data_IF_249323312916
#
_entry.id   IF_249323312916
#
_cell.length_a   1.000
_cell.length_b   1.000
_cell.length_c   1.000
_cell.angle_alpha   90.00
_cell.angle_beta   90.00
_cell.angle_gamma   90.00
#
_symmetry.space_group_name_H-M   'P 1'
#
loop_
_entity.id
_entity.type
_entity.pdbx_description
1 polymer ?
#
# COMPACT_ATOMS: atom_id res chain seq x y z
N UNK A 1 3.77 11.36 12.63
CA UNK A 1 2.94 10.19 13.00
C UNK A 1 3.08 9.81 11.50
N UNK A 2 3.01 8.52 10.79
CA UNK A 2 3.06 8.49 9.91
C UNK A 2 1.69 7.77 8.83
N UNK A 3 1.02 8.47 7.75
CA UNK A 3 -0.38 8.39 7.33
C UNK A 3 -0.19 7.55 5.74
N UNK A 4 -0.50 6.03 5.91
CA UNK A 4 -0.81 5.34 5.57
C UNK A 4 -1.90 4.91 3.87
N UNK A 5 -1.93 5.69 2.89
CA UNK A 5 -2.61 5.77 1.72
C UNK A 5 -2.64 4.28 1.17
N UNK A 6 -3.52 3.96 0.42
CA UNK A 6 -3.79 3.06 -0.59
C UNK A 6 -3.85 3.65 -2.28
N UNK A 7 -2.66 3.35 -2.67
CA UNK A 7 -2.12 3.63 -4.36
C UNK A 7 -2.64 2.70 -5.48
N UNK A 8 -2.82 2.95 -6.39
CA UNK A 8 -3.21 2.55 -7.91
C UNK A 8 -2.41 2.21 -8.72
N UNK A 9 -2.38 1.08 -9.64
CA UNK A 9 -1.21 1.05 -10.47
C UNK A 9 -2.18 0.10 -11.70
N UNK A 10 -2.18 0.90 -12.61
CA UNK A 10 -2.88 -0.32 -13.78
C UNK A 10 -1.74 -0.33 -14.62
N UNK A 11 -2.02 -1.61 -15.41
CA UNK A 11 -0.57 -2.38 -16.08
C UNK A 11 -1.73 -3.04 -17.42
N UNK A 12 -1.36 -2.03 -18.63
CA UNK A 12 -2.15 -2.67 -19.85
C UNK A 12 -1.12 -4.00 -20.40
N UNK A 13 -1.27 -5.12 -21.11
CA UNK A 13 -0.91 -6.19 -21.73
C UNK A 13 -1.23 -6.61 -22.60
N UNK A 14 -1.29 -5.93 -24.14
CA UNK A 14 -1.87 -6.35 -25.39
C UNK A 14 -3.39 -5.69 -25.01
N UNK A 15 -4.07 -6.46 -25.22
CA UNK A 15 -5.89 -5.96 -24.83
C UNK A 15 -6.20 -6.34 -23.30
N UNK A 16 -5.88 -6.90 -22.03
CA UNK A 16 -5.87 -6.97 -21.37
C UNK A 16 -5.54 -5.85 -20.17
N UNK A 17 -6.24 -5.39 -19.92
CA UNK A 17 -6.09 -4.34 -18.49
C UNK A 17 -5.45 -5.18 -17.08
N UNK A 18 -4.91 -5.04 -16.22
CA UNK A 18 -4.89 -5.29 -14.76
C UNK A 18 -4.32 -4.23 -13.72
N UNK A 19 -5.35 -4.16 -12.66
CA UNK A 19 -5.33 -3.01 -11.83
C UNK A 19 -4.65 -3.57 -10.44
N UNK A 20 -3.91 -3.41 -9.61
CA UNK A 20 -3.19 -3.91 -8.39
C UNK A 20 -3.25 -2.62 -7.07
N UNK A 21 -3.48 -2.86 -6.31
CA UNK A 21 -3.13 -1.94 -5.56
C UNK A 21 -2.05 -2.37 -4.87
N UNK A 22 -1.64 -0.41 -4.06
CA UNK A 22 -0.47 -0.62 -3.33
C UNK A 22 -0.67 0.61 -2.34
N UNK A 23 0.94 1.12 -1.37
CA UNK A 23 -0.03 1.63 -0.41
C UNK A 23 1.62 3.02 -0.61
N UNK A 24 1.00 4.14 -0.59
CA UNK A 24 1.89 5.28 0.01
C UNK A 24 1.84 5.61 1.09
N UNK A 25 3.13 6.18 1.84
CA UNK A 25 3.74 6.38 3.15
C UNK A 25 4.23 7.79 3.36
N UNK A 26 2.99 8.51 3.90
CA UNK A 26 3.91 10.31 4.38
C UNK A 26 4.14 10.28 5.77
N UNK A 27 4.78 11.12 5.30
CA UNK A 27 5.06 12.21 6.99
C UNK A 27 5.00 13.53 6.97
N UNK A 28 4.75 14.23 7.38
CA UNK A 28 4.40 15.78 7.47
C UNK A 28 3.92 16.78 6.01
N UNK A 29 2.89 15.64 5.36
CA UNK A 29 2.49 15.99 3.88
C UNK A 29 3.17 15.40 2.37
N UNK A 30 4.58 15.25 3.26
CA UNK A 30 4.91 14.88 2.00
C UNK A 30 5.37 12.99 2.02
N UNK A 31 5.16 12.99 0.68
CA UNK A 31 5.66 10.83 0.65
C UNK A 31 6.69 10.81 0.57
N UNK A 32 7.25 9.78 1.64
CA UNK A 32 8.34 9.17 1.66
C UNK A 32 8.16 8.03 1.00
N UNK A 33 7.47 7.41 0.96
CA UNK A 33 7.52 5.72 0.67
C UNK A 33 6.48 5.04 -0.40
N UNK A 34 7.02 4.63 -1.40
CA UNK A 34 5.49 3.84 -2.18
C UNK A 34 5.58 2.24 -1.88
N UNK A 35 5.18 1.20 -1.86
CA UNK A 35 4.65 -0.04 -2.09
C UNK A 35 3.86 0.25 -3.32
N UNK A 36 4.00 -0.80 -4.49
CA UNK A 36 3.08 -1.40 -5.53
C UNK A 36 2.75 -2.52 -5.44
N UNK A 37 1.62 -2.94 -6.29
CA UNK A 37 1.70 -4.14 -6.79
C UNK A 37 1.38 -5.27 -5.21
N UNK A 38 0.69 -4.58 -4.16
CA UNK A 38 0.55 -5.82 -2.98
C UNK A 38 -0.97 -6.69 -3.50
N UNK A 39 -1.81 -6.07 -4.11
CA UNK A 39 -2.51 -6.80 -4.30
C UNK A 39 -4.37 -6.70 -5.09
N UNK A 40 -4.65 -7.20 -5.80
CA UNK A 40 -5.91 -7.13 -6.50
C UNK A 40 -7.05 -6.36 -6.26
N UNK A 41 -7.05 -7.16 -4.56
CA UNK A 41 -7.96 -6.42 -3.99
C UNK A 41 -7.72 -4.84 -3.45
N UNK A 42 -8.60 -3.83 -3.67
CA UNK A 42 -8.96 -2.54 -3.72
C UNK A 42 -8.94 -2.66 -1.91
N UNK A 43 -9.72 -3.36 -1.29
CA UNK A 43 -10.40 -3.59 -0.34
C UNK A 43 -9.72 -3.83 0.91
N UNK A 44 -9.58 -5.01 0.87
CA UNK A 44 -8.57 -5.34 1.16
C UNK A 44 -7.33 -4.71 1.33
N UNK A 45 -6.61 -4.01 0.42
CA UNK A 45 -5.00 -2.69 0.22
C UNK A 45 -5.35 -1.92 1.25
N UNK A 46 -6.67 -1.42 1.23
CA UNK A 46 -7.16 -0.08 1.98
C UNK A 46 -7.48 -0.80 3.69
N UNK A 47 -7.67 -1.82 3.85
CA UNK A 47 -7.88 -2.52 5.47
C UNK A 47 -6.23 -2.11 6.08
N UNK A 48 -5.71 -3.14 5.12
CA UNK A 48 -4.25 -2.47 5.45
C UNK A 48 -3.87 -1.56 5.63
N UNK A 49 -3.77 -0.49 4.97
CA UNK A 49 -3.59 0.89 5.15
C UNK A 49 -3.98 1.77 5.90
N UNK A 50 -5.75 1.30 6.47
CA UNK A 50 -6.23 1.95 7.20
C UNK A 50 -5.44 1.28 8.74
N UNK A 51 -5.12 -0.04 8.81
CA UNK A 51 -4.54 -0.18 10.08
C UNK A 51 -3.46 -0.01 10.04
N UNK A 52 -2.48 -0.28 9.15
CA UNK A 52 -1.12 0.86 9.64
C UNK A 52 -1.45 1.94 10.10
N UNK A 53 -2.33 2.96 9.49
CA UNK A 53 -2.34 4.25 10.01
C UNK A 53 -2.64 4.39 11.40
N UNK A 54 -4.20 3.97 11.46
CA UNK A 54 -4.53 3.35 13.34
C UNK A 54 -3.74 2.85 14.20
N UNK A 55 -3.01 1.92 14.01
CA UNK A 55 -2.39 1.54 14.42
C UNK A 55 -0.78 2.51 14.92
N UNK A 56 -0.64 3.43 13.80
CA UNK A 56 0.50 4.26 14.08
C UNK A 56 1.91 3.79 14.19
N UNK A 57 2.19 2.79 12.59
CA UNK A 57 2.95 1.89 12.45
C UNK A 57 3.87 2.51 12.26
N UNK A 58 5.51 2.29 13.01
CA UNK A 58 6.81 2.73 12.36
C UNK A 58 7.13 2.37 11.16
N UNK A 59 8.12 3.32 10.24
CA UNK A 59 8.36 2.58 8.86
C UNK A 59 8.91 1.27 9.04
N UNK A 60 9.97 1.16 9.62
CA UNK A 60 10.65 0.16 10.10
C UNK A 60 10.11 -1.27 10.17
N UNK A 61 8.95 -1.52 10.31
CA UNK A 61 7.81 -2.90 10.47
C UNK A 61 7.20 -2.47 9.70
N UNK A 62 7.02 -1.50 8.57
CA UNK A 62 5.95 -1.75 7.79
C UNK A 62 6.57 -2.67 6.40
N UNK A 63 7.53 -3.20 6.45
CA UNK A 63 7.75 -4.09 5.11
C UNK A 63 7.60 -5.52 5.65
N UNK A 64 7.92 -5.89 7.16
CA UNK A 64 7.50 -6.87 7.54
C UNK A 64 6.11 -7.34 7.30
N UNK A 65 5.60 -6.52 7.74
CA UNK A 65 3.63 -6.08 7.33
C UNK A 65 3.25 -6.32 6.26
N UNK A 66 3.60 -5.89 5.19
CA UNK A 66 3.61 -6.22 3.67
C UNK A 66 4.16 -7.16 3.13
N UNK A 67 5.70 -7.86 3.91
CA UNK A 67 5.62 -9.07 3.43
C UNK A 67 4.86 -10.57 3.78
N UNK A 68 4.00 -10.38 5.50
CA UNK A 68 3.11 -10.87 6.16
C UNK A 68 1.82 -10.90 5.39
N UNK A 69 1.68 -9.85 4.41
CA UNK A 69 0.16 -9.70 3.83
C UNK A 69 0.71 -10.54 2.60
N UNK A 70 1.45 -10.20 1.92
CA UNK A 70 1.72 -10.58 0.72
C UNK A 70 1.85 -12.50 0.83
N UNK A 71 2.47 -13.01 1.76
CA UNK A 71 2.18 -14.55 2.07
C UNK A 71 3.62 -15.06 1.15
#
# INVERSE_FOLDING_TARGET
MYKYVINETTVRDGDAERTWYGIDVYRGGEKIRSVYDISPDREATGRLARTCSRLGLDLIHFDDVIDDFIG
#
